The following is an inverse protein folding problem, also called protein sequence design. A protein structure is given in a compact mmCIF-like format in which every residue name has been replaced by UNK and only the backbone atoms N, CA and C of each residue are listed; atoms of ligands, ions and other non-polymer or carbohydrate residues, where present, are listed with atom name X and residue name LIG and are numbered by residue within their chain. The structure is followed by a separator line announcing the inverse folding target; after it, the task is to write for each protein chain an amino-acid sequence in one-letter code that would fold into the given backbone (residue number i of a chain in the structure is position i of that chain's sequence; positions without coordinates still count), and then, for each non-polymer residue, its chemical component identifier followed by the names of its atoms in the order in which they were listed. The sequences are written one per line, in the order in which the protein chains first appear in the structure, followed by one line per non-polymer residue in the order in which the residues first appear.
data_IF_137899340455
#
_entry.id   IF_137899340455
#
_cell.length_a   1.000
_cell.length_b   1.000
_cell.length_c   1.000
_cell.angle_alpha   90.00
_cell.angle_beta   90.00
_cell.angle_gamma   90.00
#
_symmetry.space_group_name_H-M   'P 1'
#
loop_
_entity.id
_entity.type
_entity.pdbx_description
1 polymer ?
#
# COMPACT_ATOMS: atom_id res chain seq x y z
N UNK A 1 -10.00 -13.63 -4.52
CA UNK A 1 -11.06 -13.02 -3.71
C UNK A 1 -10.62 -11.27 -4.42
N UNK A 2 -11.95 -10.77 -3.93
CA UNK A 2 -11.63 -9.40 -4.85
C UNK A 2 -11.87 -8.23 -3.56
N UNK A 3 -10.78 -7.20 -3.83
CA UNK A 3 -10.47 -6.29 -2.65
C UNK A 3 -11.85 -5.17 -2.93
N UNK A 4 -12.89 -4.56 -2.35
CA UNK A 4 -13.97 -4.22 -2.18
C UNK A 4 -13.64 -2.47 -1.55
N UNK A 5 -14.61 -1.69 -1.89
CA UNK A 5 -14.88 -0.04 -1.18
C UNK A 5 -15.00 -0.32 0.49
N UNK A 6 -15.64 -1.61 0.55
CA UNK A 6 -16.03 -1.94 1.86
C UNK A 6 -15.04 -1.95 2.76
N UNK A 7 -13.76 -3.18 2.24
CA UNK A 7 -12.74 -4.05 3.00
C UNK A 7 -11.77 -2.17 2.93
N UNK A 8 -11.66 -1.54 1.79
CA UNK A 8 -10.72 -0.66 2.75
C UNK A 8 -11.06 0.25 3.59
N UNK A 9 -12.72 0.95 3.63
CA UNK A 9 -13.56 1.37 4.87
C UNK A 9 -12.75 0.54 5.95
N UNK A 10 -12.78 -0.47 6.10
CA UNK A 10 -12.46 -1.48 7.72
C UNK A 10 -10.98 -1.50 7.78
N UNK A 11 -9.93 -1.32 6.56
CA UNK A 11 -8.89 -1.02 6.93
C UNK A 11 -8.29 0.45 7.14
N UNK A 12 -8.83 1.53 6.50
CA UNK A 12 -9.26 2.75 7.51
C UNK A 12 -9.38 2.88 8.94
N UNK A 13 -10.44 2.28 9.56
CA UNK A 13 -11.60 2.17 10.48
C UNK A 13 -9.85 1.48 11.72
N UNK A 14 -9.44 0.56 11.11
CA UNK A 14 -7.96 -0.17 11.88
C UNK A 14 -7.30 0.85 11.77
N UNK A 15 -6.63 1.94 11.25
CA UNK A 15 -5.53 3.16 11.30
C UNK A 15 -6.05 3.98 11.76
N UNK A 16 -7.24 4.37 12.50
CA UNK A 16 -7.84 5.55 13.41
C UNK A 16 -8.02 7.07 12.16
N UNK A 17 -8.98 7.73 12.17
CA UNK A 17 -9.42 8.22 11.35
C UNK A 17 -8.73 10.19 11.31
N UNK A 18 -8.65 10.58 10.22
CA UNK A 18 -8.32 12.12 10.78
C UNK A 18 -8.49 12.56 8.99
N UNK A 19 -9.06 12.92 8.11
CA UNK A 19 -9.14 14.00 6.66
C UNK A 19 -9.14 13.55 5.46
N UNK A 20 -9.99 14.31 4.55
CA UNK A 20 -10.19 14.21 3.42
C UNK A 20 -9.23 15.52 2.96
N UNK A 21 -7.78 15.35 1.68
CA UNK A 21 -7.15 15.74 1.32
C UNK A 21 -7.20 15.98 -0.20
N UNK A 22 -7.40 17.13 -0.90
CA UNK A 22 -7.55 17.15 -2.18
C UNK A 22 -6.24 17.93 -2.95
N UNK A 23 -5.90 16.81 -3.69
CA UNK A 23 -4.48 17.13 -4.79
C UNK A 23 -3.14 17.41 -4.23
N UNK A 24 -3.03 18.42 -3.55
CA UNK A 24 -1.54 18.63 -3.21
C UNK A 24 -1.67 18.18 -1.57
N UNK A 25 -0.35 17.53 -0.79
CA UNK A 25 0.35 18.25 0.36
C UNK A 25 1.59 18.86 0.09
N UNK A 26 1.71 20.07 1.07
CA UNK A 26 2.84 20.65 0.96
C UNK A 26 2.97 21.19 2.58
N UNK A 27 4.37 20.82 3.44
CA UNK A 27 5.01 21.27 4.24
C UNK A 27 5.08 22.77 3.93
N UNK A 28 5.25 24.05 4.71
CA UNK A 28 5.24 25.13 4.60
C UNK A 28 7.35 24.93 3.81
N UNK A 29 7.20 25.28 2.38
CA UNK A 29 8.74 25.57 2.06
C UNK A 29 9.10 24.94 1.41
N UNK A 30 8.42 23.39 0.81
CA UNK A 30 8.61 22.40 0.09
C UNK A 30 7.96 22.44 -1.39
N UNK A 31 8.48 21.81 -1.94
CA UNK A 31 7.41 21.96 -3.51
C UNK A 31 6.27 20.86 -3.43
N UNK A 32 5.48 21.31 -4.07
CA UNK A 32 3.92 20.35 -3.57
C UNK A 32 3.91 18.93 -4.31
N UNK A 33 3.41 17.93 -3.52
CA UNK A 33 3.49 16.61 -3.45
C UNK A 33 3.19 15.99 -4.69
N UNK A 34 2.85 15.72 -5.96
CA UNK A 34 2.25 15.02 -6.77
C UNK A 34 1.53 13.83 -6.33
N UNK A 35 0.59 13.77 -5.36
CA UNK A 35 -0.35 12.68 -4.93
C UNK A 35 -1.00 11.70 -6.06
N UNK A 36 -0.94 12.29 -7.38
CA UNK A 36 -1.83 11.20 -8.08
C UNK A 36 -0.14 10.63 -8.95
N UNK A 37 1.00 10.78 -8.92
CA UNK A 37 1.91 9.95 -9.07
C UNK A 37 2.06 8.76 -7.81
N UNK A 38 2.02 9.13 -6.77
CA UNK A 38 2.11 8.19 -5.45
C UNK A 38 0.97 7.48 -5.47
N UNK A 39 -0.35 7.67 -5.63
CA UNK A 39 -1.06 6.70 -6.28
C UNK A 39 -0.78 5.89 -7.61
N UNK A 40 -0.70 6.39 -8.46
CA UNK A 40 -0.96 5.54 -9.52
C UNK A 40 1.06 4.54 -9.42
N UNK A 41 1.94 4.63 -8.70
CA UNK A 41 3.27 4.11 -8.07
C UNK A 41 2.64 2.78 -7.41
N UNK A 42 1.96 3.08 -6.57
CA UNK A 42 1.35 2.05 -5.32
C UNK A 42 0.75 1.44 -5.76
N UNK A 43 -0.21 1.62 -6.70
CA UNK A 43 -1.46 0.35 -7.64
C UNK A 43 -0.82 -0.29 -8.47
N UNK A 44 0.24 0.41 -9.10
CA UNK A 44 1.46 -0.49 -10.34
C UNK A 44 2.44 -1.48 -9.21
N UNK A 45 2.80 -0.74 -7.69
CA UNK A 45 3.49 -1.87 -6.82
C UNK A 45 2.65 -2.96 -6.01
N UNK A 46 0.95 -3.05 -6.22
CA UNK A 46 0.10 -3.73 -5.39
C UNK A 46 -0.07 -4.53 -6.45
N UNK A 47 -0.09 -5.02 -7.91
CA UNK A 47 0.26 -5.88 -8.97
C UNK A 47 1.17 -6.98 -8.57
N UNK A 48 2.56 -6.22 -8.04
CA UNK A 48 3.37 -7.37 -8.02
C UNK A 48 3.51 -7.93 -6.24
N UNK A 49 2.94 -7.10 -5.46
CA UNK A 49 2.97 -7.46 -3.95
C UNK A 49 2.81 -8.18 -3.58
N UNK A 50 0.77 -7.74 -3.95
CA UNK A 50 -0.52 -8.52 -3.76
C UNK A 50 -0.40 -10.22 -4.64
N UNK A 51 -0.88 -11.56 -3.93
CA UNK A 51 -0.69 -12.48 -4.12
C UNK A 51 -1.73 -12.73 -5.50
N UNK A 52 -1.57 -13.59 -6.71
CA UNK A 52 -2.84 -13.33 -7.99
C UNK A 52 -3.73 -13.72 -7.77
N UNK A 53 -4.46 -13.92 -6.52
CA UNK A 53 -5.32 -14.47 -5.80
C UNK A 53 -6.10 -12.97 -5.52
N UNK A 54 -5.77 -12.23 -5.52
CA UNK A 54 -6.08 -10.60 -5.31
C UNK A 54 -6.71 -10.01 -6.42
N UNK A 55 -7.92 -9.29 -5.77
CA UNK A 55 -8.29 -8.69 -7.43
C UNK A 55 -8.67 -7.61 -6.89
N UNK A 56 -8.62 -6.00 -7.66
CA UNK A 56 -9.92 -4.97 -7.54
C UNK A 56 -8.61 -4.10 -6.51
N UNK A 57 -7.41 -4.81 -6.70
CA UNK A 57 -6.07 -3.40 -5.81
C UNK A 57 -6.37 -1.85 -6.41
N UNK A 58 -6.29 -1.55 -7.53
CA UNK A 58 -6.51 -0.03 -7.87
C UNK A 58 -7.32 0.77 -7.29
N UNK A 59 -8.82 0.47 -6.64
CA UNK A 59 -9.60 0.97 -6.00
C UNK A 59 -9.81 1.02 -4.73
N UNK A 60 -8.78 0.20 -4.03
CA UNK A 60 -8.55 -0.14 -2.63
C UNK A 60 -7.32 0.73 -2.24
N UNK A 61 -6.30 0.69 -2.58
CA UNK A 61 -4.81 1.59 -2.79
C UNK A 61 -5.21 2.85 -3.04
N UNK A 62 -6.06 3.27 -3.56
CA UNK A 62 -6.52 4.57 -3.85
C UNK A 62 -7.16 5.01 -2.40
N UNK A 63 -7.82 3.84 -2.17
CA UNK A 63 -8.79 4.57 -0.55
C UNK A 63 -8.04 4.38 0.48
N UNK A 64 -6.97 3.61 0.69
CA UNK A 64 -6.28 2.78 1.72
C UNK A 64 -5.60 4.82 1.80
N UNK A 65 -4.64 5.18 0.62
CA UNK A 65 -4.31 6.12 0.54
C UNK A 65 -4.26 7.41 1.26
N UNK A 66 -5.55 7.37 1.09
CA UNK A 66 -6.34 8.70 1.75
C UNK A 66 -5.97 9.42 3.20
N UNK A 67 -6.33 7.92 4.17
CA UNK A 67 -5.99 8.09 5.61
C UNK A 67 -4.45 8.42 5.20
N UNK A 68 -3.74 7.59 4.73
CA UNK A 68 -1.80 7.72 4.93
C UNK A 68 -1.49 9.16 5.06
N UNK A 69 -2.18 9.65 3.30
CA UNK A 69 -1.85 10.79 3.02
C UNK A 69 -2.11 12.18 4.16
N UNK A 70 -2.56 11.56 5.42
CA UNK A 70 -3.28 12.69 6.64
C UNK A 70 -1.85 12.90 7.37
N UNK A 71 -0.34 12.33 7.44
CA UNK A 71 0.53 12.75 7.76
C UNK A 71 1.68 13.16 6.75
N UNK A 72 2.00 14.77 7.04
CA UNK A 72 3.12 14.95 6.05
C UNK A 72 4.06 14.26 5.97
N UNK A 73 4.52 14.14 6.98
CA UNK A 73 5.89 13.31 7.53
C UNK A 73 6.25 11.73 6.58
N UNK A 74 5.06 11.56 6.82
CA UNK A 74 5.12 9.98 5.82
C UNK A 74 4.82 10.40 4.49
N UNK A 75 3.93 11.15 4.15
CA UNK A 75 4.24 11.70 2.62
C UNK A 75 5.23 12.24 2.38
N UNK A 76 6.04 13.07 2.62
CA UNK A 76 7.30 13.15 2.24
C UNK A 76 8.58 12.02 1.81
N UNK A 77 8.21 10.78 2.94
CA UNK A 77 9.25 9.73 2.72
C UNK A 77 8.80 8.90 1.95
N UNK A 78 7.27 9.09 1.60
CA UNK A 78 6.64 8.01 0.19
C UNK A 78 7.28 8.62 -1.05
N UNK A 79 7.03 9.86 -0.91
CA UNK A 79 8.01 10.66 -2.42
C UNK A 79 9.02 10.64 -2.34
N UNK A 80 9.96 10.79 -1.50
CA UNK A 80 11.30 10.35 -1.97
C UNK A 80 11.56 8.53 -1.96
N UNK A 81 10.77 7.56 -1.87
CA UNK A 81 10.82 6.43 -1.78
C UNK A 81 10.31 5.89 -3.60
N UNK A 82 9.19 6.37 -3.83
CA UNK A 82 8.37 6.41 -5.55
C UNK A 82 9.43 7.76 -6.60
N UNK A 83 10.12 8.45 -5.69
CA UNK A 83 10.88 9.19 -7.00
C UNK A 83 12.17 8.12 -7.22
N UNK A 84 12.62 7.67 -5.78
CA UNK A 84 13.84 6.36 -5.93
C UNK A 84 13.69 5.08 -6.97
N UNK A 85 12.31 4.60 -6.94
CA UNK A 85 11.64 3.44 -8.12
C UNK A 85 11.62 4.13 -9.67
N UNK A 86 11.28 5.28 -9.55
CA UNK A 86 10.92 5.87 -10.61
C UNK A 86 12.45 5.94 -11.17
N UNK A 87 13.66 6.39 -10.82
CA UNK A 87 14.91 7.07 -11.38
C UNK A 87 15.29 5.55 -11.12
N UNK A 88 15.14 4.28 -10.79
CA UNK A 88 15.91 2.84 -11.00
C UNK A 88 15.18 2.15 -12.29
N UNK A 89 13.73 2.38 -12.26
CA UNK A 89 12.69 1.65 -13.47
C UNK A 89 13.22 2.40 -14.38
N UNK A 90 13.25 4.04 -14.30
CA UNK A 90 14.28 5.32 -15.95
C UNK A 90 15.49 4.50 -15.96
N UNK A 91 16.22 4.10 -14.91
CA UNK A 91 17.73 3.96 -14.93
C UNK A 91 17.99 2.51 -15.65
N UNK A 92 16.92 1.44 -15.82
CA UNK A 92 16.80 0.60 -16.60
C UNK A 92 16.05 0.28 -17.74
N UNK A 93 14.96 0.87 -18.02
CA UNK A 93 13.62 0.63 -18.64
C UNK A 93 13.34 1.91 -19.51
N UNK A 94 14.07 2.87 -18.77
CA UNK A 94 13.81 4.54 -19.56
C UNK A 94 12.63 4.77 -19.19
N UNK A 95 11.06 4.12 -18.74
CA UNK A 95 9.94 4.48 -18.57
C UNK A 95 9.97 4.25 -16.47
N UNK A 96 8.35 5.52 -16.37
CA UNK A 96 8.63 5.32 -14.82
C UNK A 96 7.92 4.40 -14.21
N UNK A 97 8.09 3.60 -12.81
CA UNK A 97 7.68 2.47 -12.77
C UNK A 97 6.21 2.38 -12.95
N UNK A 98 5.55 2.86 -12.61
CA UNK A 98 4.10 3.11 -12.89
C UNK A 98 3.55 2.82 -14.62
N UNK A 99 4.43 3.04 -15.50
CA UNK A 99 4.08 2.62 -16.85
C UNK A 99 4.51 1.16 -17.03
N UNK A 100 5.85 0.63 -16.76
CA UNK A 100 6.25 -0.76 -16.55
C UNK A 100 5.24 -1.72 -16.76
N UNK A 101 5.75 -3.27 -17.31
CA UNK A 101 4.82 -4.35 -17.16
C UNK A 101 4.95 -4.93 -16.07
N UNK A 102 3.92 -5.54 -15.10
CA UNK A 102 3.92 -6.20 -14.21
C UNK A 102 5.83 -6.43 -14.18
N UNK A 103 6.12 -7.87 -15.29
CA UNK A 103 7.41 -8.68 -14.55
C UNK A 103 8.11 -7.50 -14.81
N UNK A 104 8.32 -6.31 -15.38
CA UNK A 104 9.96 -5.58 -15.33
C UNK A 104 9.13 -4.71 -14.17
N UNK A 105 8.58 -4.02 -13.67
CA UNK A 105 8.31 -3.69 -12.09
C UNK A 105 8.49 -4.52 -10.72
N UNK A 106 8.52 -5.91 -10.98
CA UNK A 106 9.33 -7.31 -10.35
C UNK A 106 10.67 -7.37 -10.35
N UNK A 107 11.22 -7.03 -11.61
CA UNK A 107 12.45 -7.19 -11.83
C UNK A 107 13.42 -5.81 -11.50
N UNK A 108 12.39 -4.38 -11.23
CA UNK A 108 13.03 -3.34 -10.78
C UNK A 108 13.35 -3.53 -8.99
N UNK A 109 11.72 -4.25 -8.75
CA UNK A 109 12.04 -4.23 -7.14
C UNK A 109 13.24 -5.72 -6.57
N UNK A 110 13.23 -6.23 -7.63
CA UNK A 110 14.34 -7.29 -7.10
C UNK A 110 15.92 -7.11 -7.58
N UNK A 111 15.71 -5.86 -8.48
CA UNK A 111 17.22 -5.32 -8.53
C UNK A 111 17.99 -4.53 -8.02
N UNK A 112 17.00 -3.87 -6.80
CA UNK A 112 17.34 -2.90 -5.46
C UNK A 112 16.82 -4.06 -4.05
N UNK A 113 16.86 -5.38 -4.31
CA UNK A 113 17.24 -6.49 -3.24
C UNK A 113 15.76 -6.02 -2.22
N UNK A 114 14.49 -5.51 -2.52
CA UNK A 114 13.85 -4.75 -1.48
C UNK A 114 12.51 -6.18 -0.66
N UNK A 115 13.06 -7.26 -1.65
CA UNK A 115 12.24 -8.20 -0.79
C UNK A 115 13.06 -8.75 0.29
N UNK A 116 14.95 -8.56 0.68
CA UNK A 116 15.75 -8.59 1.38
C UNK A 116 15.86 -7.56 2.50
N UNK A 117 15.73 -6.62 1.74
CA UNK A 117 15.97 -5.51 2.87
C UNK A 117 15.06 -5.39 4.29
N UNK A 118 15.81 -4.68 5.33
CA UNK A 118 15.12 -4.01 6.71
C UNK A 118 14.29 -3.27 6.51
N UNK A 119 13.46 -2.81 7.08
CA UNK A 119 12.27 -1.86 6.96
C UNK A 119 13.40 -0.40 8.14
N UNK A 120 13.55 0.46 6.84
CA UNK A 120 14.42 1.65 7.56
C UNK A 120 13.85 2.55 7.00
N UNK A 121 12.50 3.81 7.75
CA UNK A 121 12.52 5.11 7.03
C UNK A 121 13.96 5.77 6.13
N UNK A 122 15.01 6.07 7.11
CA UNK A 122 16.20 6.72 6.84
C UNK A 122 16.88 5.87 6.53
N UNK A 123 16.90 4.91 5.78
CA UNK A 123 18.25 3.73 5.47
C UNK A 123 18.30 4.30 4.13
N UNK A 124 18.60 3.30 3.55
CA UNK A 124 18.76 2.69 1.83
C UNK A 124 17.73 3.19 0.73
N UNK A 125 17.88 2.75 -0.47
CA UNK A 125 17.02 2.76 -1.48
C UNK A 125 15.98 1.84 -1.27
N UNK A 126 16.71 0.98 -0.50
CA UNK A 126 15.82 -1.13 -0.56
C UNK A 126 15.32 -0.39 0.65
N UNK A 127 15.76 -0.27 1.65
CA UNK A 127 14.89 0.07 3.27
C UNK A 127 13.87 0.84 2.86
N UNK A 128 13.73 1.93 2.61
CA UNK A 128 12.93 3.55 2.55
C UNK A 128 11.84 2.56 1.61
N UNK A 129 11.91 2.00 0.56
CA UNK A 129 10.90 1.49 -0.54
C UNK A 129 10.35 -0.06 0.25
N UNK A 130 10.87 -0.57 0.66
CA UNK A 130 10.71 -1.92 1.83
C UNK A 130 9.80 -0.91 3.19
N UNK A 131 10.26 0.16 3.51
CA UNK A 131 9.17 0.85 4.60
C UNK A 131 7.73 1.52 3.91
N UNK A 132 8.07 1.89 3.07
CA UNK A 132 6.92 3.54 2.44
C UNK A 132 5.86 2.88 1.21
N UNK A 133 6.85 1.62 0.56
CA UNK A 133 5.85 1.24 -0.07
C UNK A 133 5.49 -0.27 -0.28
N UNK A 134 6.41 -1.28 -0.05
CA UNK A 134 5.95 -2.43 0.16
C UNK A 134 5.15 -2.71 1.64
N UNK A 135 5.85 -2.27 2.68
CA UNK A 135 4.86 -2.29 4.16
C UNK A 135 3.81 -1.43 4.12
N UNK A 136 3.45 -0.35 3.55
CA UNK A 136 1.90 -0.22 3.29
C UNK A 136 1.33 -1.00 2.81
N UNK A 137 1.48 -1.26 1.37
CA UNK A 137 0.69 -2.22 0.86
C UNK A 137 0.70 -3.81 1.35
N UNK A 138 1.78 -4.32 2.27
CA UNK A 138 1.31 -5.12 3.10
C UNK A 138 0.00 -4.90 4.38
N UNK A 139 0.27 -3.84 4.78
CA UNK A 139 -0.27 -3.21 6.17
C UNK A 139 -1.98 -3.45 5.30
N UNK A 140 -1.92 -2.34 4.51
CA UNK A 140 -3.71 -2.40 3.30
C UNK A 140 -4.22 -3.60 3.56
N UNK A 141 -3.13 -4.64 2.92
CA UNK A 141 -3.92 -6.01 3.05
C UNK A 141 -4.52 -6.50 3.72
N UNK A 142 -3.16 -6.88 4.87
CA UNK A 142 -3.70 -7.24 6.50
C UNK A 142 -4.45 -6.60 7.26
N UNK A 143 -4.77 -5.23 7.06
CA UNK A 143 -5.78 -4.94 7.96
C UNK A 143 -7.36 -4.80 7.38
N UNK A 144 -7.25 -5.01 5.63
CA UNK A 144 -8.31 -5.53 5.26
C UNK A 144 -9.10 -6.71 5.45
N UNK A 145 -10.24 -7.18 5.15
CA UNK A 145 -11.25 -8.38 5.68
C UNK A 145 -10.52 -9.53 4.63
N UNK A 146 -10.15 -8.86 3.71
CA UNK A 146 -10.03 -10.05 2.68
C UNK A 146 -8.79 -10.27 2.44
N UNK A 147 -7.67 -9.57 3.08
CA UNK A 147 -6.32 -10.27 3.51
C UNK A 147 -6.68 -10.80 4.80
N UNK A 148 -7.31 -10.52 5.61
CA UNK A 148 -7.41 -11.50 7.11
C UNK A 148 -7.84 -12.24 6.91
N UNK A 149 -8.65 -12.77 6.16
CA UNK A 149 -9.23 -14.44 5.35
C UNK A 149 -8.12 -14.83 4.61
N UNK A 150 -7.34 -14.61 3.67
CA UNK A 150 -6.20 -15.39 3.18
C UNK A 150 -5.21 -15.48 4.05
N UNK A 151 -5.32 -14.85 5.17
CA UNK A 151 -3.89 -15.80 6.25
C UNK A 151 -4.07 -16.00 7.66
N UNK A 152 -5.73 -16.02 7.73
CA UNK A 152 -6.04 -16.54 9.17
C UNK A 152 -6.15 -16.25 10.15
N UNK A 153 -6.06 -14.21 10.31
CA UNK A 153 -5.63 -13.41 11.12
C UNK A 153 -7.06 -12.67 11.51
N UNK A 154 -8.26 -13.32 10.47
CA UNK A 154 -9.64 -12.64 10.70
C UNK A 154 -10.05 -12.51 12.61
N UNK A 155 -10.43 -11.11 12.73
CA UNK A 155 -10.81 -10.93 13.61
C UNK A 155 -11.53 -11.47 14.59
N UNK A 156 -11.47 -12.45 16.16
CA UNK A 156 -12.11 -13.23 16.49
C UNK A 156 -13.25 -12.71 17.54
N UNK A 157 -14.22 -13.18 17.56
CA UNK A 157 -15.24 -13.24 18.20
C UNK A 157 -15.75 -12.23 19.38
N UNK A 158 -16.64 -10.99 19.23
CA UNK A 158 -16.87 -10.24 20.57
C UNK A 158 -15.77 -8.96 20.48
N UNK A 159 -14.81 -8.52 19.43
CA UNK A 159 -14.67 -7.76 19.02
C UNK A 159 -15.65 -6.51 17.44
N UNK A 160 -15.34 -5.23 17.89
CA UNK A 160 -16.09 -4.46 17.42
C UNK A 160 -15.41 -4.65 15.74
N UNK A 161 -16.40 -5.38 14.71
CA UNK A 161 -16.29 -5.81 13.17
C UNK A 161 -15.91 -7.34 13.05
N UNK A 162 -16.37 -8.64 14.00
CA UNK A 162 -16.02 -9.68 13.88
C UNK A 162 -17.31 -9.77 12.63
N UNK A 163 -17.41 -11.04 11.77
CA UNK A 163 -18.22 -11.49 10.83
C UNK A 163 -18.84 -12.81 11.12
N UNK A 164 -20.35 -13.22 10.94
CA UNK A 164 -20.83 -14.11 11.39
C UNK A 164 -21.12 -15.53 10.93
N UNK A 165 -19.52 -15.90 10.25
CA UNK A 165 -18.86 -16.95 10.04
C UNK A 165 -18.68 -17.87 11.82
N UNK A 166 -19.08 -17.10 12.72
CA UNK A 166 -19.05 -17.64 14.71
C UNK A 166 -20.59 -17.43 15.09
N UNK A 167 -21.11 -16.89 14.51
CA UNK A 167 -22.51 -16.94 14.27
C UNK A 167 -23.12 -18.27 14.88
N UNK A 168 -22.62 -19.30 13.86
CA UNK A 168 -23.12 -20.74 13.70
C UNK A 168 -22.34 -21.34 14.75
N UNK A 169 -22.32 -21.78 15.61
CA UNK A 169 -21.90 -23.05 16.55
C UNK A 169 -21.79 -24.13 15.95
N UNK A 170 -21.36 -25.36 16.21
CA UNK A 170 -21.16 -26.37 15.37
C UNK A 170 -22.44 -27.46 15.87
N UNK A 171 -23.16 -27.02 14.99
CA UNK A 171 -24.48 -27.65 14.75
C UNK A 171 -25.10 -27.14 13.88
N UNK A 172 -25.12 -27.48 12.32
CA UNK A 172 -25.62 -27.34 11.23
C UNK A 172 -25.95 -28.47 10.31
#
# INVERSE_FOLDING_TARGET
MKLTRRDAVAALAALGVGGTLSGCVAPPGSEPIDVDRLRETLVAAADVVYPSEVSGTATFVETFLEGRLEDPTHVAGLDEAVTELDDNATFWYDERFAALSVTDREQVLRNIDVDTADEDPTGTTSERVRYYVVNDLLLALYASPTGGELVGIENPQGHPGGLASYQRGPSA
#
